data_IF_767356498916
#
_entry.id   IF_767356498916
#
_cell.length_a   1.000
_cell.length_b   1.000
_cell.length_c   1.000
_cell.angle_alpha   90.00
_cell.angle_beta   90.00
_cell.angle_gamma   90.00
#
_symmetry.space_group_name_H-M   'P 1'
#
loop_
_entity.id
_entity.type
_entity.pdbx_description
1 polymer ?
#
# COMPACT_ATOMS: atom_id res chain seq x y z
N UNK A 1 19.12 3.60 -10.16
CA UNK A 1 18.56 2.41 -9.46
C UNK A 1 17.04 3.14 -8.57
N UNK A 2 16.23 3.15 -9.00
CA UNK A 2 15.21 3.14 -8.29
C UNK A 2 14.79 2.53 -6.39
N UNK A 3 14.84 3.02 -5.52
CA UNK A 3 14.88 2.51 -4.34
C UNK A 3 13.32 1.01 -4.18
N UNK A 4 13.35 0.10 -4.10
CA UNK A 4 12.46 -1.11 -4.60
C UNK A 4 11.96 -1.74 -3.33
N UNK A 5 12.30 -1.20 -2.12
CA UNK A 5 12.03 -1.39 -0.72
C UNK A 5 11.84 -0.56 0.09
N UNK A 6 10.55 -0.47 0.78
CA UNK A 6 9.87 0.44 1.21
C UNK A 6 9.49 0.33 2.80
N UNK A 7 9.63 1.18 4.11
CA UNK A 7 8.76 0.83 4.98
C UNK A 7 10.48 0.69 6.03
N UNK A 8 10.13 0.51 7.57
CA UNK A 8 11.03 0.43 8.42
C UNK A 8 11.46 -1.23 8.45
N UNK A 9 10.40 -2.00 8.35
CA UNK A 9 11.55 -3.07 8.16
C UNK A 9 11.45 -3.92 6.94
N UNK A 10 11.40 -3.14 5.87
CA UNK A 10 11.21 -3.57 4.49
C UNK A 10 9.93 -4.12 4.12
N UNK A 11 8.66 -3.93 4.52
CA UNK A 11 8.25 -4.73 4.91
C UNK A 11 6.87 -4.73 3.25
N UNK A 12 7.55 -4.07 2.36
CA UNK A 12 6.80 -3.53 0.90
C UNK A 12 8.29 -3.71 0.17
N UNK A 13 8.03 -4.96 -0.47
CA UNK A 13 9.50 -4.82 -1.67
C UNK A 13 9.15 -5.50 -3.02
N UNK A 14 9.45 -4.73 -3.85
CA UNK A 14 9.65 -5.30 -4.94
C UNK A 14 11.18 -5.46 -5.84
N UNK A 15 10.21 -6.77 -7.08
CA UNK A 15 11.77 -7.57 -7.41
C UNK A 15 12.23 -6.71 -8.58
N UNK A 16 11.57 -5.71 -9.19
CA UNK A 16 12.24 -4.68 -10.15
C UNK A 16 11.80 -3.57 -10.33
N UNK A 17 12.25 -2.96 -11.27
CA UNK A 17 11.52 -1.16 -11.30
C UNK A 17 10.51 -1.39 -11.93
N UNK A 18 10.07 -2.28 -12.49
CA UNK A 18 8.93 -2.86 -13.52
C UNK A 18 7.56 -3.44 -12.70
N UNK A 19 7.81 -3.76 -11.88
CA UNK A 19 6.94 -4.47 -10.74
C UNK A 19 6.59 -3.11 -9.65
N UNK A 20 7.39 -2.27 -9.49
CA UNK A 20 7.04 -1.31 -8.56
C UNK A 20 6.54 0.30 -9.60
N UNK A 21 6.46 -0.14 -11.27
CA UNK A 21 5.68 0.69 -12.14
C UNK A 21 4.63 0.35 -12.03
N UNK A 22 4.27 -1.02 -12.31
CA UNK A 22 2.76 -1.77 -12.29
C UNK A 22 2.45 -1.40 -11.06
N UNK A 23 2.58 -1.52 -10.15
CA UNK A 23 2.42 -0.96 -8.60
C UNK A 23 1.81 0.30 -8.88
N UNK A 24 2.59 1.37 -8.76
CA UNK A 24 2.51 2.31 -8.73
C UNK A 24 0.84 2.94 -9.91
N UNK A 25 1.26 2.21 -10.86
CA UNK A 25 0.28 2.97 -12.45
C UNK A 25 -1.30 2.00 -12.05
N UNK A 26 -1.21 1.15 -10.74
CA UNK A 26 -2.55 0.40 -10.62
C UNK A 26 -3.04 0.98 -9.46
N UNK A 27 -1.74 1.84 -8.57
CA UNK A 27 -2.71 2.46 -7.39
C UNK A 27 -3.35 3.73 -7.74
N UNK A 28 -2.68 4.46 -8.53
CA UNK A 28 -3.08 5.70 -8.86
C UNK A 28 -4.51 5.75 -10.23
N UNK A 29 -4.77 4.04 -10.90
CA UNK A 29 -5.99 4.56 -12.00
C UNK A 29 -6.85 3.63 -11.59
N UNK A 30 -6.77 2.74 -10.91
CA UNK A 30 -7.69 1.84 -10.02
C UNK A 30 -8.87 2.44 -9.01
N UNK A 31 -10.19 1.84 -9.32
CA UNK A 31 -10.99 2.85 -8.30
C UNK A 31 -11.01 1.19 -7.26
N UNK A 32 -10.15 0.52 -7.54
CA UNK A 32 -10.30 -1.10 -6.06
C UNK A 32 -9.49 -0.15 -5.02
N UNK A 33 -8.76 0.97 -5.36
CA UNK A 33 -7.68 0.94 -4.65
C UNK A 33 -8.25 2.58 -3.56
N UNK A 34 -7.62 2.65 -2.29
CA UNK A 34 -7.90 3.99 -1.76
C UNK A 34 -6.64 3.91 -1.05
N UNK A 35 -5.54 5.38 -1.49
CA UNK A 35 -4.33 5.20 -0.53
C UNK A 35 -4.32 6.53 0.26
N UNK A 36 -5.57 6.85 0.22
CA UNK A 36 -5.50 8.21 1.28
C UNK A 36 -6.24 8.40 2.37
N UNK A 37 -6.13 7.01 2.91
CA UNK A 37 -6.09 6.46 4.17
C UNK A 37 -5.23 6.88 5.12
N UNK A 38 -5.56 7.35 6.27
CA UNK A 38 -5.01 7.87 7.20
C UNK A 38 -5.71 7.47 8.88
N UNK A 39 -5.39 6.47 9.27
CA UNK A 39 -5.92 6.01 10.62
C UNK A 39 -5.08 6.34 11.77
N UNK A 40 -6.06 6.98 12.66
CA UNK A 40 -5.56 7.48 14.25
C UNK A 40 -5.44 6.83 15.73
N UNK A 41 -4.49 5.20 14.70
CA UNK A 41 -4.70 3.82 16.14
C UNK A 41 -4.74 4.57 17.24
N UNK A 42 -3.21 5.63 17.38
CA UNK A 42 -3.06 5.67 18.97
C UNK A 42 -4.11 6.40 19.40
N UNK A 43 -5.30 6.45 18.87
CA UNK A 43 -6.48 6.65 19.69
C UNK A 43 -6.91 5.32 20.33
N UNK A 44 -6.44 4.41 19.39
CA UNK A 44 -7.02 3.19 19.87
C UNK A 44 -5.93 2.25 20.31
N UNK A 45 -5.04 2.57 21.14
CA UNK A 45 -3.50 1.82 21.88
C UNK A 45 -2.37 1.99 21.51
N UNK A 46 -2.60 2.15 19.67
CA UNK A 46 -1.27 1.76 18.93
C UNK A 46 0.02 2.98 19.48
N UNK A 47 1.25 2.97 18.51
CA UNK A 47 2.07 3.79 18.89
C UNK A 47 2.43 4.87 18.22
N UNK A 48 1.06 4.85 16.91
CA UNK A 48 1.16 5.81 16.36
C UNK A 48 0.56 6.05 15.21
N UNK A 49 -0.08 7.09 14.30
CA UNK A 49 -1.05 7.04 13.30
C UNK A 49 -0.25 5.62 12.57
N UNK A 50 -1.27 5.46 11.43
CA UNK A 50 -0.52 4.85 10.04
C UNK A 50 -1.60 5.19 9.26
N UNK A 51 -0.85 5.07 7.48
CA UNK A 51 -0.98 5.93 6.67
C UNK A 51 -0.95 4.11 5.58
N UNK A 52 -2.27 3.86 5.12
CA UNK A 52 -2.76 2.81 4.35
C UNK A 52 -3.04 2.68 2.99
N UNK A 53 -3.19 1.77 2.39
CA UNK A 53 -3.76 1.44 0.94
C UNK A 53 -4.72 0.74 1.04
N UNK A 54 -5.59 0.90 1.02
CA UNK A 54 -6.85 -0.43 0.87
C UNK A 54 -7.52 -0.64 -0.12
N UNK A 55 -7.88 -2.35 -0.31
CA UNK A 55 -8.04 -2.51 -1.32
C UNK A 55 -9.34 -3.16 -1.36
N UNK A 56 -10.27 -3.11 -1.82
CA UNK A 56 -11.73 -3.57 -1.77
C UNK A 56 -12.11 -5.00 -2.41
N UNK A 57 -11.45 -5.64 -3.23
CA UNK A 57 -11.38 -6.86 -3.56
C UNK A 57 -10.43 -7.51 -4.15
N UNK A 58 -9.55 -8.57 -4.53
CA UNK A 58 -8.56 -9.40 -5.04
C UNK A 58 -8.63 -9.18 -6.61
N UNK A 59 -9.76 -8.95 -7.43
CA UNK A 59 -10.05 -9.12 -9.17
C UNK A 59 -9.05 -7.67 -9.06
N UNK A 60 -7.78 -8.81 -10.07
CA UNK A 60 -7.18 -7.66 -11.07
C UNK A 60 -6.22 -7.12 -10.61
N UNK A 61 -5.77 -7.26 -8.96
CA UNK A 61 -4.74 -6.97 -8.24
C UNK A 61 -3.57 -7.11 -8.69
N UNK A 62 -2.17 -6.40 -9.33
CA UNK A 62 -0.97 -6.95 -9.32
C UNK A 62 -0.31 -8.24 -8.48
N UNK A 63 0.09 -8.85 -8.82
CA UNK A 63 0.92 -9.99 -7.83
C UNK A 63 2.05 -9.33 -6.98
N UNK A 64 2.76 -8.28 -7.37
CA UNK A 64 3.53 -7.36 -6.82
C UNK A 64 2.61 -6.76 -5.18
N UNK A 65 1.67 -6.32 -5.64
CA UNK A 65 1.12 -5.32 -4.47
C UNK A 65 0.08 -6.84 -3.84
N UNK A 66 -0.21 -8.13 -4.22
CA UNK A 66 -0.95 -8.61 -3.21
C UNK A 66 0.36 -9.68 -2.97
N UNK A 67 1.35 -9.78 -3.10
CA UNK A 67 2.50 -10.36 -1.98
C UNK A 67 3.02 -9.16 -0.75
N UNK A 68 2.37 -7.82 -0.71
CA UNK A 68 2.71 -6.98 -0.14
C UNK A 68 1.56 -6.62 0.92
N UNK A 69 1.09 -7.31 0.88
CA UNK A 69 -0.67 -7.68 1.31
C UNK A 69 -0.87 -8.38 2.04
N UNK A 70 -1.39 -7.46 3.46
CA UNK A 70 -1.75 -7.65 4.52
C UNK A 70 -3.72 -7.62 4.71
N UNK A 71 -3.99 -8.79 5.72
CA UNK A 71 -5.03 -9.31 6.16
C UNK A 71 -5.91 -7.84 5.87
N UNK A 72 -7.02 -7.71 5.52
CA UNK A 72 -8.10 -6.56 5.43
C UNK A 72 -8.85 -6.28 7.20
N UNK A 73 -10.27 -5.63 6.98
CA UNK A 73 -11.59 -6.13 7.73
C UNK A 73 -12.76 -5.71 7.01
N UNK A 74 -13.79 -5.90 7.88
CA UNK A 74 -14.91 -6.20 7.33
C UNK A 74 -14.77 -5.16 6.44
N UNK A 75 -15.02 -5.16 4.96
CA UNK A 75 -15.44 -4.15 3.87
C UNK A 75 -14.06 -3.88 3.21
N UNK A 76 -13.32 -4.63 3.69
CA UNK A 76 -12.06 -4.37 2.82
C UNK A 76 -10.99 -5.46 2.62
N UNK A 77 -10.54 -6.18 1.71
CA UNK A 77 -10.16 -6.93 1.45
C UNK A 77 -9.00 -7.11 1.88
N UNK A 78 -8.21 -6.04 1.60
CA UNK A 78 -6.51 -6.23 2.25
C UNK A 78 -5.98 -4.67 2.08
N UNK A 79 -4.81 -4.53 2.85
CA UNK A 79 -4.28 -3.52 3.24
C UNK A 79 -2.53 -3.03 2.88
N UNK A 80 -2.11 -2.54 2.56
CA UNK A 80 -0.53 -2.50 2.88
C UNK A 80 -0.38 -1.05 3.85
N UNK A 81 0.65 -1.36 4.34
CA UNK A 81 1.04 -0.79 5.74
C UNK A 81 2.03 -0.17 5.82
N UNK A 82 2.14 0.96 4.82
CA UNK A 82 3.74 1.81 4.73
C UNK A 82 3.66 2.81 4.48
N UNK A 83 3.80 3.92 5.11
CA UNK A 83 3.92 5.43 5.01
C UNK A 83 4.76 5.87 3.93
N UNK A 84 5.88 5.33 4.08
CA UNK A 84 7.48 5.48 2.93
C UNK A 84 6.56 5.16 1.43
N UNK A 85 5.99 4.14 1.38
CA UNK A 85 5.29 3.61 0.15
C UNK A 85 3.92 4.61 -0.19
N UNK A 86 3.04 4.83 0.74
CA UNK A 86 2.06 6.06 0.38
C UNK A 86 2.83 7.28 -0.01
N UNK A 87 3.42 7.79 0.64
CA UNK A 87 4.22 8.75 0.36
C UNK A 87 4.54 9.05 -1.12
N UNK A 88 5.24 8.02 -1.73
CA UNK A 88 5.66 7.98 -3.08
C UNK A 88 4.15 8.18 -3.80
N UNK A 89 3.50 7.12 -3.68
CA UNK A 89 2.37 7.35 -4.52
C UNK A 89 1.97 8.88 -4.68
N UNK A 90 1.98 9.27 -3.31
CA UNK A 90 1.09 10.61 -3.57
C UNK A 90 2.03 11.27 -4.48
N UNK A 91 2.80 11.36 -4.26
CA UNK A 91 4.03 12.36 -4.96
C UNK A 91 4.18 11.85 -6.70
N UNK A 92 3.48 10.99 -6.70
CA UNK A 92 3.04 10.91 -8.05
C UNK A 92 1.35 10.71 -8.42
N UNK A 93 0.61 11.24 -8.08
CA UNK A 93 -0.66 11.40 -8.04
C UNK A 93 -0.74 12.68 -8.82
#
# INVERSE_FOLDING_TARGET
MKKLVFGKHGQVRFKSEEELQEAIEYILSSDNVDFRVHEDNQNQGAWGPEERIHFKEEEGVPECLKRNMTAGRAGIYGRINCKEFCELIRAKA
#
